data_IF_602126246296
#
_entry.id   IF_602126246296
#
_cell.length_a   1.000
_cell.length_b   1.000
_cell.length_c   1.000
_cell.angle_alpha   90.00
_cell.angle_beta   90.00
_cell.angle_gamma   90.00
#
_symmetry.space_group_name_H-M   'P 1'
#
loop_
_entity.id
_entity.type
_entity.pdbx_description
1 polymer ?
#
# COMPACT_ATOMS: atom_id res chain seq x y z
N UNK A 1 -4.16 6.85 -14.50
CA UNK A 1 -4.84 6.84 -13.67
C UNK A 1 -4.70 5.32 -12.70
N UNK A 2 -5.42 5.02 -11.40
CA UNK A 2 -4.60 4.08 -10.73
C UNK A 2 -5.20 2.70 -11.66
N UNK A 3 -5.13 1.67 -11.32
CA UNK A 3 -5.31 0.46 -11.28
C UNK A 3 -6.46 0.24 -10.33
N UNK A 4 -6.93 -0.87 -10.50
CA UNK A 4 -7.80 -1.59 -9.41
C UNK A 4 -7.03 -1.78 -7.98
N UNK A 5 -5.68 -2.32 -8.48
CA UNK A 5 -5.00 -3.23 -7.21
C UNK A 5 -4.40 -1.78 -6.98
N UNK A 6 -3.88 -1.02 -7.62
CA UNK A 6 -3.39 0.53 -6.89
C UNK A 6 -4.00 0.98 -5.84
N UNK A 7 -5.44 1.28 -6.45
CA UNK A 7 -6.10 2.05 -5.40
C UNK A 7 -6.79 1.00 -4.30
N UNK A 8 -7.03 -0.36 -4.33
CA UNK A 8 -6.74 -1.38 -2.70
C UNK A 8 -5.74 -1.32 -2.42
N UNK A 9 -4.21 -1.01 -3.03
CA UNK A 9 -3.18 -0.39 -1.96
C UNK A 9 -3.19 0.88 -0.96
N UNK A 10 -3.70 1.84 -1.67
CA UNK A 10 -3.81 3.27 -1.14
C UNK A 10 -4.86 3.35 -0.14
N UNK A 11 -5.40 2.21 -0.42
CA UNK A 11 -6.57 2.31 0.66
C UNK A 11 -6.35 1.53 1.87
N UNK A 12 -5.62 0.49 1.41
CA UNK A 12 -5.30 -0.72 2.70
C UNK A 12 -4.19 0.20 3.64
N UNK A 13 -3.30 0.88 3.03
CA UNK A 13 -2.39 1.79 3.81
C UNK A 13 -3.30 2.72 4.55
N UNK A 14 -3.74 3.71 4.01
CA UNK A 14 -4.55 4.05 4.43
C UNK A 14 -5.53 4.16 5.72
N UNK A 15 -6.37 2.90 5.34
CA UNK A 15 -7.06 2.18 6.81
C UNK A 15 -5.81 1.90 7.52
N UNK A 16 -4.87 1.46 7.59
CA UNK A 16 -4.03 0.56 8.73
C UNK A 16 -3.17 1.50 9.05
N UNK A 17 -2.79 2.87 8.65
CA UNK A 17 -2.45 4.07 8.86
C UNK A 17 -3.08 4.40 9.71
N UNK A 18 -4.46 4.86 9.50
CA UNK A 18 -5.71 5.30 10.64
C UNK A 18 -5.45 4.92 11.55
N UNK A 19 -5.37 3.50 11.80
CA UNK A 19 -5.65 2.52 12.90
C UNK A 19 -4.35 2.31 14.00
N UNK A 20 -3.47 2.47 13.34
CA UNK A 20 -2.21 2.19 14.11
C UNK A 20 -1.51 3.70 14.37
N UNK A 21 -1.48 4.58 13.63
CA UNK A 21 -0.86 5.90 13.86
C UNK A 21 0.98 5.87 13.02
N UNK A 22 1.36 4.07 12.61
CA UNK A 22 2.33 4.07 12.42
C UNK A 22 2.83 3.58 11.01
N UNK A 23 3.77 4.29 10.42
CA UNK A 23 3.96 3.78 9.07
C UNK A 23 3.52 1.90 8.27
N UNK A 24 3.11 2.35 7.41
CA UNK A 24 2.85 1.26 7.21
C UNK A 24 3.33 0.36 5.63
N UNK A 25 4.24 -0.82 5.80
CA UNK A 25 4.89 -1.53 4.85
C UNK A 25 4.32 -2.34 4.21
N UNK A 26 4.97 -2.65 3.10
CA UNK A 26 4.47 -3.78 2.16
C UNK A 26 3.99 -4.87 2.49
N UNK A 27 4.95 -5.46 3.81
CA UNK A 27 4.47 -6.70 4.66
C UNK A 27 3.63 -6.84 5.34
N UNK A 28 2.73 -5.72 5.75
CA UNK A 28 1.79 -5.39 6.66
C UNK A 28 0.46 -5.11 5.74
N UNK A 29 0.24 -4.49 4.63
CA UNK A 29 -0.67 -4.70 3.51
C UNK A 29 -1.04 -6.08 2.77
N UNK A 30 0.03 -6.96 2.33
CA UNK A 30 -0.09 -8.05 1.56
C UNK A 30 -0.01 -9.41 3.11
N UNK A 31 -0.12 -8.73 4.20
CA UNK A 31 -0.70 -10.39 4.69
C UNK A 31 -2.17 -10.01 5.38
N UNK A 32 -2.49 -8.93 5.82
CA UNK A 32 -3.90 -7.90 6.37
C UNK A 32 -4.83 -7.57 4.98
N UNK A 33 -4.67 -7.21 4.07
CA UNK A 33 -5.81 -6.60 3.86
C UNK A 33 -5.31 -7.24 1.82
N UNK A 34 -3.96 -7.77 0.96
CA UNK A 34 -3.91 -8.12 0.02
C UNK A 34 -3.47 -9.96 0.01
N UNK A 35 -4.59 -10.53 0.89
CA UNK A 35 -3.65 -12.08 0.91
C UNK A 35 -3.29 -12.57 -0.49
N UNK A 36 -3.28 -12.18 -1.28
CA UNK A 36 -3.35 -12.89 -2.59
C UNK A 36 -2.45 -12.11 -3.33
N UNK A 37 -1.35 -11.45 -2.83
CA UNK A 37 -0.47 -10.79 -3.28
C UNK A 37 0.53 -10.78 -2.33
N UNK A 38 1.94 -10.62 -3.19
CA UNK A 38 3.34 -11.15 -2.64
C UNK A 38 3.73 -9.92 -1.75
N UNK A 39 4.36 -10.51 -0.75
CA UNK A 39 4.90 -8.28 -0.15
C UNK A 39 5.98 -7.73 -1.37
N UNK A 40 6.34 -8.62 -2.24
CA UNK A 40 7.27 -8.03 -3.38
C UNK A 40 6.26 -7.06 -4.21
N UNK A 41 5.19 -7.93 -4.70
CA UNK A 41 4.32 -6.93 -5.60
C UNK A 41 3.66 -5.88 -5.24
N UNK A 42 3.29 -5.62 -3.88
CA UNK A 42 2.58 -4.58 -3.13
C UNK A 42 3.91 -3.71 -3.09
N UNK A 43 5.00 -4.14 -2.60
CA UNK A 43 6.42 -3.20 -2.44
C UNK A 43 6.37 -2.57 -3.82
N UNK A 44 6.19 -2.90 -5.22
CA UNK A 44 6.05 -2.25 -6.46
C UNK A 44 5.30 -1.58 -6.85
N UNK A 45 4.18 -1.78 -5.97
CA UNK A 45 2.30 -0.78 -6.04
C UNK A 45 2.77 0.28 -5.90
N UNK A 46 3.48 0.04 -4.16
CA UNK A 46 3.69 1.27 -3.26
C UNK A 46 4.72 2.30 -3.76
N UNK A 47 5.97 2.02 -4.75
CA UNK A 47 6.67 2.64 -5.60
C UNK A 47 5.96 3.32 -6.22
N UNK A 48 5.48 2.80 -7.30
CA UNK A 48 4.51 3.11 -8.52
C UNK A 48 3.71 4.53 -7.79
N UNK A 49 3.19 4.42 -6.77
CA UNK A 49 2.28 4.90 -6.00
C UNK A 49 2.51 5.97 -5.47
N UNK A 50 3.85 6.11 -5.11
CA UNK A 50 5.19 7.11 -4.43
C UNK A 50 5.52 8.21 -5.71
N UNK A 51 5.93 7.48 -6.51
CA UNK A 51 6.38 8.08 -7.55
C UNK A 51 5.14 9.10 -8.04
N UNK A 52 3.94 8.54 -8.22
CA UNK A 52 2.67 9.41 -8.50
C UNK A 52 1.75 10.22 -7.87
N UNK A 53 2.83 10.52 -6.18
CA UNK A 53 2.27 11.43 -5.67
C UNK A 53 1.47 11.26 -4.47
N UNK A 54 0.39 9.47 -4.77
CA UNK A 54 -0.20 9.40 -3.44
C UNK A 54 0.24 8.54 -2.02
N UNK A 55 1.40 8.57 -2.44
CA UNK A 55 2.18 7.93 -0.89
C UNK A 55 3.57 9.33 -0.80
N UNK A 56 4.00 8.54 0.33
CA UNK A 56 5.12 9.75 0.74
C UNK A 56 5.62 8.83 1.81
N UNK A 57 6.79 8.43 1.24
CA UNK A 57 8.03 7.75 2.66
C UNK A 57 8.43 9.06 3.34
N UNK A 58 8.52 9.51 4.90
CA UNK A 58 9.15 10.27 5.71
C UNK A 58 10.43 9.78 5.65
#
# INVERSE_FOLDING_TARGET
>A
MLTERQLEVVLSVVYEYIRSGESVGSRTVSRRYLTGHSSATIRNEMSDLEEMGFLMQP
#
